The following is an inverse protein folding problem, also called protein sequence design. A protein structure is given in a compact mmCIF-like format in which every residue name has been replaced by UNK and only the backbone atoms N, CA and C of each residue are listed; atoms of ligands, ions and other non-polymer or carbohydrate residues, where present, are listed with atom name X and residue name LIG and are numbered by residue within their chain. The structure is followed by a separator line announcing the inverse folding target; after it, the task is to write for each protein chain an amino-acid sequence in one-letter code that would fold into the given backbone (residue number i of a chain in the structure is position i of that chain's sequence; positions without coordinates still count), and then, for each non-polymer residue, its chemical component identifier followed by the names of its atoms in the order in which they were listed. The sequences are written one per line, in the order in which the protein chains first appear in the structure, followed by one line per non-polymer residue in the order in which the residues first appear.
data_IF_685614812390
#
_entry.id   IF_685614812390
#
_cell.length_a   1.000
_cell.length_b   1.000
_cell.length_c   1.000
_cell.angle_alpha   90.00
_cell.angle_beta   90.00
_cell.angle_gamma   90.00
#
_symmetry.space_group_name_H-M   'P 1'
#
loop_
_entity.id
_entity.type
_entity.pdbx_description
1 polymer ?
#
# COMPACT_ATOMS: atom_id res chain seq x y z
N UNK A 1 -38.28 -9.68 -15.34
CA UNK A 1 -37.58 -8.45 -14.58
C UNK A 1 -36.26 -9.63 -14.38
N UNK A 2 -35.01 -8.15 -15.12
CA UNK A 2 -33.13 -9.08 -14.80
C UNK A 2 -33.21 -9.40 -13.67
N UNK A 3 -32.25 -9.82 -13.10
CA UNK A 3 -31.81 -10.65 -11.84
C UNK A 3 -30.16 -10.20 -11.96
N UNK A 4 -29.61 -9.99 -11.12
CA UNK A 4 -28.14 -9.74 -10.93
C UNK A 4 -26.89 -10.09 -11.74
N UNK A 5 -27.37 -12.11 -11.96
CA UNK A 5 -26.71 -12.37 -12.31
C UNK A 5 -26.83 -12.25 -14.30
N UNK A 6 -28.14 -12.14 -14.67
CA UNK A 6 -28.40 -12.15 -16.06
C UNK A 6 -27.65 -10.95 -17.04
N UNK A 7 -27.60 -9.73 -15.64
CA UNK A 7 -27.02 -8.56 -16.02
C UNK A 7 -25.50 -8.46 -15.96
N UNK A 8 -24.56 -9.04 -15.24
CA UNK A 8 -23.33 -9.86 -14.82
C UNK A 8 -23.21 -10.47 -16.34
N UNK A 9 -23.78 -11.68 -16.82
CA UNK A 9 -23.42 -12.10 -18.06
C UNK A 9 -23.43 -11.48 -19.19
N UNK A 10 -24.25 -10.12 -19.34
CA UNK A 10 -24.90 -9.28 -20.35
C UNK A 10 -23.15 -8.39 -20.31
N UNK A 11 -22.87 -7.98 -19.11
CA UNK A 11 -21.64 -7.19 -19.06
C UNK A 11 -20.21 -7.72 -19.41
N UNK A 12 -20.43 -9.28 -19.05
CA UNK A 12 -18.85 -9.80 -19.29
C UNK A 12 -19.10 -10.50 -20.72
N UNK A 13 -20.36 -10.84 -21.53
CA UNK A 13 -20.03 -11.30 -23.01
C UNK A 13 -20.33 -9.69 -23.61
N UNK A 14 -19.94 -8.40 -23.14
CA UNK A 14 -19.31 -7.04 -24.07
C UNK A 14 -18.15 -6.84 -23.48
N UNK A 15 -17.44 -7.74 -22.81
CA UNK A 15 -16.42 -7.91 -23.07
C UNK A 15 -15.81 -6.88 -21.63
N UNK A 16 -16.34 -6.70 -20.75
CA UNK A 16 -16.33 -5.93 -19.55
C UNK A 16 -15.30 -7.13 -18.45
N UNK A 17 -14.68 -6.38 -17.77
CA UNK A 17 -13.74 -7.72 -16.51
C UNK A 17 -15.17 -6.97 -15.58
N UNK A 18 -15.76 -7.70 -14.61
CA UNK A 18 -16.32 -7.53 -13.52
C UNK A 18 -15.32 -8.08 -12.25
N UNK A 19 -14.99 -6.59 -11.62
CA UNK A 19 -14.33 -6.78 -10.21
C UNK A 19 -14.86 -7.56 -9.17
N UNK A 20 -15.94 -7.62 -9.38
CA UNK A 20 -17.31 -8.41 -7.71
C UNK A 20 -18.84 -8.33 -8.70
N UNK A 21 -19.58 -8.84 -7.82
CA UNK A 21 -20.55 -9.14 -7.94
C UNK A 21 -21.73 -7.69 -8.37
N UNK A 22 -22.49 -8.49 -9.35
CA UNK A 22 -23.62 -6.76 -9.46
C UNK A 22 -24.41 -7.25 -8.54
N UNK A 23 -24.30 -5.82 -7.77
CA UNK A 23 -25.34 -5.33 -6.42
C UNK A 23 -26.36 -4.68 -6.86
N UNK A 24 -27.56 -4.80 -5.86
CA UNK A 24 -28.76 -3.88 -5.69
C UNK A 24 -28.62 -3.58 -4.64
N UNK A 25 -28.93 -2.53 -4.63
CA UNK A 25 -28.31 -1.12 -3.50
C UNK A 25 -29.80 -1.64 -2.56
N UNK A 26 -30.10 -1.61 -1.46
CA UNK A 26 -31.60 -1.75 -1.14
C UNK A 26 -31.70 -0.52 -0.30
N UNK A 27 -32.79 0.38 -1.20
CA UNK A 27 -33.39 1.61 -1.52
C UNK A 27 -33.35 2.02 -2.79
N UNK A 28 -32.92 1.42 -3.78
CA UNK A 28 -32.92 1.85 -4.77
C UNK A 28 -33.37 0.86 -6.02
N UNK A 29 -34.23 0.65 -5.85
CA UNK A 29 -35.10 -0.74 -7.15
C UNK A 29 -34.96 -0.35 -8.12
N UNK A 30 -34.10 0.54 -9.11
CA UNK A 30 -34.46 0.97 -10.15
C UNK A 30 -32.63 0.66 -10.67
N UNK A 31 -31.87 0.51 -10.32
CA UNK A 31 -30.58 0.58 -10.54
C UNK A 31 -29.49 -0.53 -10.22
N UNK A 32 -28.86 -1.17 -10.84
CA UNK A 32 -28.00 -2.72 -10.53
C UNK A 32 -26.90 -1.08 -10.82
N UNK A 33 -25.41 -1.72 -9.99
CA UNK A 33 -24.26 -1.20 -9.69
C UNK A 33 -23.05 -2.79 -9.95
N UNK A 34 -22.82 -2.10 -11.00
CA UNK A 34 -21.61 -3.48 -11.51
C UNK A 34 -20.31 -2.81 -11.48
N UNK A 35 -19.06 -3.67 -11.00
CA UNK A 35 -18.00 -3.02 -10.48
C UNK A 35 -17.25 -3.86 -11.61
N UNK A 36 -16.57 -2.65 -12.50
CA UNK A 36 -15.73 -2.57 -13.78
C UNK A 36 -14.26 -2.60 -13.21
N UNK A 37 -13.35 -3.30 -13.80
CA UNK A 37 -11.94 -3.08 -13.77
C UNK A 37 -11.51 -2.51 -15.00
N UNK A 38 -10.95 -1.43 -14.56
CA UNK A 38 -10.35 -0.44 -15.86
C UNK A 38 -8.16 -0.36 -15.75
N UNK A 39 -7.79 -0.01 -16.78
CA UNK A 39 -6.90 -0.24 -16.81
C UNK A 39 -5.96 0.82 -17.96
N UNK A 40 -4.65 1.06 -18.00
CA UNK A 40 -4.24 2.31 -18.31
C UNK A 40 -3.88 1.82 -19.72
N UNK A 41 -3.92 2.19 -20.75
CA UNK A 41 -2.97 2.05 -22.00
C UNK A 41 -1.95 2.62 -21.95
N UNK A 42 -0.60 2.11 -22.98
CA UNK A 42 1.00 2.32 -22.58
C UNK A 42 0.68 4.50 -23.01
N UNK A 43 -0.39 4.85 -23.61
CA UNK A 43 -0.40 6.45 -23.45
C UNK A 43 -1.46 7.19 -22.67
N UNK A 44 -1.80 6.18 -21.47
CA UNK A 44 -2.29 6.63 -20.44
C UNK A 44 -3.78 6.85 -20.54
N UNK A 45 -4.63 6.39 -21.60
CA UNK A 45 -5.99 6.21 -22.11
C UNK A 45 -6.63 5.08 -21.06
N UNK A 46 -8.05 5.68 -20.38
CA UNK A 46 -8.46 4.02 -19.73
C UNK A 46 -9.04 3.30 -20.66
N UNK A 47 -8.65 1.93 -20.13
CA UNK A 47 -9.34 0.43 -20.58
C UNK A 47 -10.30 0.13 -19.71
N UNK A 48 -11.48 -0.05 -20.22
CA UNK A 48 -12.70 0.30 -21.10
C UNK A 48 -12.59 1.46 -20.85
N UNK A 49 -13.06 2.58 -21.73
CA UNK A 49 -13.18 3.73 -22.22
C UNK A 49 -14.97 4.39 -21.83
N UNK A 50 -14.50 5.81 -21.11
CA UNK A 50 -15.77 6.42 -20.95
C UNK A 50 -16.72 6.17 -21.82
N UNK A 51 -16.43 6.60 -23.06
CA UNK A 51 -17.31 6.46 -24.10
C UNK A 51 -17.63 5.01 -24.32
N UNK A 52 -16.95 4.07 -24.16
CA UNK A 52 -17.48 2.60 -24.50
C UNK A 52 -18.43 2.37 -23.34
N UNK A 53 -18.15 2.85 -21.99
CA UNK A 53 -19.25 2.54 -21.24
C UNK A 53 -20.42 2.98 -21.25
N UNK A 54 -20.35 4.33 -21.52
CA UNK A 54 -21.53 5.53 -21.69
C UNK A 54 -22.66 4.28 -23.08
N UNK A 55 -22.38 3.76 -23.77
CA UNK A 55 -23.02 3.08 -24.78
C UNK A 55 -23.47 1.59 -23.85
N UNK A 56 -22.83 1.37 -23.38
CA UNK A 56 -23.37 0.06 -23.00
C UNK A 56 -24.22 0.03 -21.85
N UNK A 57 -23.84 1.02 -21.31
CA UNK A 57 -25.21 2.07 -20.14
C UNK A 57 -26.26 1.87 -20.87
N UNK A 58 -26.27 3.32 -22.23
CA UNK A 58 -27.33 3.21 -23.00
C UNK A 58 -28.68 2.30 -23.22
N UNK A 59 -27.37 1.22 -24.20
CA UNK A 59 -28.35 -0.16 -24.46
C UNK A 59 -29.12 -1.20 -23.35
N UNK A 60 -28.27 -1.12 -22.20
CA UNK A 60 -28.73 -1.99 -21.18
C UNK A 60 -30.49 -0.26 -20.58
N UNK A 61 -30.28 0.34 -20.56
CA UNK A 61 -31.33 1.43 -20.05
C UNK A 61 -32.95 1.39 -21.20
N UNK A 62 -32.25 0.96 -22.72
CA UNK A 62 -33.37 1.09 -23.61
C UNK A 62 -33.91 -0.61 -23.08
N UNK A 63 -33.41 -1.33 -22.64
CA UNK A 63 -33.49 -2.69 -22.29
C UNK A 63 -34.24 -2.51 -21.25
N UNK A 64 -34.53 -1.49 -20.43
CA UNK A 64 -35.62 -1.41 -19.11
C UNK A 64 -35.22 -1.54 -17.70
N UNK A 65 -33.01 -1.54 -18.27
CA UNK A 65 -32.25 -1.60 -17.11
C UNK A 65 -31.34 -0.56 -16.79
N UNK A 66 -31.37 0.24 -15.77
CA UNK A 66 -30.11 1.47 -14.97
C UNK A 66 -29.18 0.70 -14.71
N UNK A 67 -28.10 0.30 -15.42
CA UNK A 67 -26.89 0.05 -14.73
C UNK A 67 -25.94 0.96 -14.78
N UNK A 68 -25.36 1.33 -13.01
CA UNK A 68 -24.60 2.67 -12.77
C UNK A 68 -23.05 1.39 -12.63
N UNK A 69 -21.98 2.15 -13.50
CA UNK A 69 -20.76 1.31 -13.32
C UNK A 69 -19.77 2.27 -12.31
N UNK A 70 -18.92 1.15 -11.26
CA UNK A 70 -18.38 1.71 -10.60
C UNK A 70 -17.12 1.16 -10.87
N UNK A 71 -15.84 2.23 -11.45
CA UNK A 71 -14.81 1.63 -11.84
C UNK A 71 -13.82 2.17 -10.54
N UNK A 72 -13.51 0.19 -10.88
CA UNK A 72 -12.09 -0.01 -10.19
C UNK A 72 -10.74 0.34 -11.47
N UNK A 73 -9.90 1.00 -10.83
CA UNK A 73 -8.77 1.28 -11.51
C UNK A 73 -8.03 0.50 -10.77
N UNK A 74 -7.03 -0.39 -11.61
CA UNK A 74 -6.23 -1.41 -10.73
C UNK A 74 -4.97 -0.67 -10.14
N UNK A 75 -5.12 0.79 -10.45
CA UNK A 75 -4.24 1.41 -9.54
C UNK A 75 -4.91 1.89 -8.23
N UNK A 76 -4.41 1.41 -6.94
CA UNK A 76 -4.51 1.36 -5.84
C UNK A 76 -3.77 1.92 -4.85
N UNK A 77 -3.32 3.55 -5.51
CA UNK A 77 -2.22 4.60 -5.48
C UNK A 77 -3.08 5.77 -4.94
N UNK A 78 -4.19 6.39 -5.00
CA UNK A 78 -4.55 7.19 -4.87
C UNK A 78 -5.57 7.64 -3.17
N UNK A 79 -5.62 6.14 -2.39
CA UNK A 79 -6.36 6.03 -1.00
C UNK A 79 -5.66 6.30 -0.28
N UNK A 80 -4.57 6.07 -0.25
CA UNK A 80 -3.43 6.23 1.23
C UNK A 80 -2.86 7.45 0.90
N UNK A 81 -3.01 8.69 0.14
CA UNK A 81 -2.45 10.03 -0.30
C UNK A 81 -3.59 10.65 0.21
N UNK A 82 -5.25 10.42 -0.59
CA UNK A 82 -6.25 11.22 0.34
C UNK A 82 -6.56 10.99 1.53
N UNK A 83 -6.12 9.72 2.21
CA UNK A 83 -6.17 9.48 3.69
C UNK A 83 -5.24 10.08 4.65
N UNK A 84 -4.11 10.54 3.70
CA UNK A 84 -3.00 11.24 4.39
C UNK A 84 -2.88 12.43 4.28
N UNK A 85 -3.75 13.63 3.09
CA UNK A 85 -3.79 14.62 3.16
C UNK A 85 -5.24 15.00 3.98
N UNK A 86 -6.40 13.83 4.31
CA UNK A 86 -7.14 13.78 5.11
C UNK A 86 -6.80 14.56 6.85
N UNK A 87 -6.29 13.34 7.32
CA UNK A 87 -5.46 13.29 8.45
C UNK A 87 -4.51 14.25 8.65
N UNK A 88 -3.36 14.72 8.34
CA UNK A 88 -2.79 15.43 7.96
C UNK A 88 -3.29 16.75 8.01
N UNK A 89 -4.56 17.20 7.39
CA UNK A 89 -5.11 18.57 7.44
C UNK A 89 -6.19 18.60 8.95
N UNK A 90 -6.89 17.17 9.22
CA UNK A 90 -7.51 17.39 10.26
C UNK A 90 -6.97 18.01 11.63
N UNK A 91 -5.95 17.06 11.51
CA UNK A 91 -5.04 16.32 12.61
C UNK A 91 -3.56 17.22 12.48
N UNK A 92 -3.09 18.78 12.12
CA UNK A 92 -1.92 19.45 12.01
C UNK A 92 -1.02 19.05 12.84
N UNK A 93 -1.31 19.51 14.33
CA UNK A 93 -0.96 19.45 15.48
C UNK A 93 -0.38 17.65 16.21
N UNK A 94 -1.16 17.06 15.46
CA UNK A 94 -0.81 15.73 16.29
C UNK A 94 -0.82 14.93 15.50
N UNK A 95 -0.91 14.79 13.99
CA UNK A 95 -0.36 13.34 12.55
C UNK A 95 0.83 14.55 12.44
N UNK A 96 2.11 13.74 12.05
CA UNK A 96 3.27 14.30 11.60
C UNK A 96 3.00 13.20 9.88
N UNK A 97 2.64 12.12 9.79
CA UNK A 97 2.07 11.33 8.93
C UNK A 97 1.27 10.31 9.12
N UNK A 98 0.38 9.58 7.99
CA UNK A 98 -0.01 8.51 7.99
C UNK A 98 -0.04 7.87 7.09
N UNK A 99 0.17 6.19 7.17
CA UNK A 99 -0.02 5.56 6.39
C UNK A 99 -1.20 4.38 5.72
N UNK A 100 -1.40 3.30 4.56
CA UNK A 100 -2.64 2.61 4.75
C UNK A 100 -2.03 1.57 4.49
N UNK A 101 -1.99 0.27 5.07
CA UNK A 101 -1.95 -1.01 4.34
C UNK A 101 -3.20 -1.82 4.23
N UNK A 102 -3.43 -2.40 3.10
CA UNK A 102 -4.56 -3.06 2.58
C UNK A 102 -4.10 -4.58 2.87
N UNK A 103 -4.84 -5.20 3.03
CA UNK A 103 -4.87 -6.71 3.90
C UNK A 103 -6.06 -7.57 2.67
N UNK A 104 -6.28 -8.99 2.51
CA UNK A 104 -7.76 -9.63 2.40
C UNK A 104 -8.56 -9.54 3.67
N UNK A 105 -8.20 -9.04 4.11
CA UNK A 105 -9.35 -8.77 5.64
C UNK A 105 -9.59 -7.32 5.81
N UNK A 106 -8.59 -6.12 5.40
CA UNK A 106 -9.39 -4.83 5.57
C UNK A 106 -7.89 -4.19 5.58
N UNK A 107 -8.43 -2.70 5.74
CA UNK A 107 -7.25 -1.62 5.49
C UNK A 107 -6.76 -1.83 7.54
N UNK A 108 -5.38 -1.61 7.56
CA UNK A 108 -4.79 -1.28 8.62
C UNK A 108 -4.06 0.45 8.58
N UNK A 109 -4.50 1.26 9.27
CA UNK A 109 -3.73 2.44 9.36
C UNK A 109 -2.91 2.90 10.15
N UNK A 110 -1.65 3.40 9.70
CA UNK A 110 -0.40 3.36 10.58
C UNK A 110 -0.42 5.47 10.89
N UNK A 111 -0.15 5.80 11.95
CA UNK A 111 -0.35 7.17 12.13
C UNK A 111 1.17 7.22 12.60
N UNK A 112 1.85 8.41 12.34
CA UNK A 112 2.88 8.81 12.87
C UNK A 112 2.89 9.99 13.52
N UNK A 113 2.99 10.32 14.70
CA UNK A 113 2.42 11.55 15.98
C UNK A 113 3.42 11.92 15.80
N UNK A 114 3.10 13.35 15.91
CA UNK A 114 3.66 14.87 16.76
C UNK A 114 4.60 14.49 17.48
N UNK A 115 3.20 14.14 18.91
CA UNK A 115 4.15 13.81 19.74
C UNK A 115 3.45 12.95 20.83
N UNK A 116 3.23 12.63 22.63
CA UNK A 116 2.82 11.80 23.47
C UNK A 116 1.08 11.93 23.58
N UNK A 117 0.94 13.73 23.30
CA UNK A 117 -0.46 13.86 23.18
C UNK A 117 -1.09 13.24 22.35
N UNK A 118 -0.88 12.72 21.43
CA UNK A 118 -1.70 12.32 20.22
C UNK A 118 -2.19 10.73 20.75
N UNK A 119 -2.40 10.19 21.96
CA UNK A 119 -3.07 8.92 22.53
C UNK A 119 -3.78 9.76 22.72
N UNK A 120 -4.28 10.62 23.55
CA UNK A 120 -5.70 11.62 23.77
C UNK A 120 -6.28 11.74 22.98
N UNK A 121 -6.20 11.80 21.74
CA UNK A 121 -7.12 12.06 20.38
C UNK A 121 -7.15 11.00 19.43
N UNK A 122 -6.68 9.29 19.40
CA UNK A 122 -6.70 8.62 18.85
C UNK A 122 -8.24 7.92 18.50
N UNK A 123 -9.30 8.14 19.28
CA UNK A 123 -10.54 8.03 19.30
C UNK A 123 -10.77 8.78 17.76
N UNK A 124 -10.53 9.87 18.14
CA UNK A 124 -11.05 10.77 17.17
C UNK A 124 -10.33 10.89 15.58
N UNK A 125 -9.10 10.77 15.74
CA UNK A 125 -8.37 10.46 14.28
C UNK A 125 -9.01 8.88 13.73
N UNK A 126 -9.57 7.58 14.83
CA UNK A 126 -9.88 6.39 14.43
C UNK A 126 -11.20 7.11 13.46
N UNK A 127 -12.24 7.56 14.22
CA UNK A 127 -13.40 8.00 13.36
C UNK A 127 -13.66 8.38 12.30
N UNK A 128 -12.31 9.58 12.20
CA UNK A 128 -11.82 10.11 10.65
C UNK A 128 -11.74 9.22 10.01
N UNK A 129 -10.61 8.39 10.32
CA UNK A 129 -10.36 7.25 8.99
C UNK A 129 -11.12 6.05 8.87
N UNK A 130 -12.19 5.62 9.57
CA UNK A 130 -12.91 5.07 9.73
C UNK A 130 -13.71 5.51 8.39
N UNK A 131 -14.06 6.48 8.74
CA UNK A 131 -15.22 7.56 7.94
C UNK A 131 -14.79 7.49 5.96
N UNK A 132 -13.55 7.76 6.39
CA UNK A 132 -12.68 8.34 4.64
C UNK A 132 -12.66 6.09 4.14
N UNK A 133 -12.36 5.40 4.66
CA UNK A 133 -12.39 4.23 4.54
C UNK A 133 -13.27 3.37 3.97
N UNK A 134 -14.75 4.02 4.64
CA UNK A 134 -15.88 3.41 4.74
C UNK A 134 -16.34 3.85 3.50
N UNK A 135 -15.91 5.21 2.88
CA UNK A 135 -16.16 6.26 1.42
C UNK A 135 -15.64 5.50 0.76
N UNK A 136 -14.49 4.82 0.40
CA UNK A 136 -13.77 4.09 -0.13
C UNK A 136 -14.51 2.07 -0.10
N UNK A 137 -15.28 1.67 0.58
CA UNK A 137 -16.34 0.71 0.31
C UNK A 137 -14.97 0.11 1.12
N UNK A 138 -14.02 0.07 1.75
CA UNK A 138 -13.25 -0.18 2.69
C UNK A 138 -13.16 -0.93 4.33
N UNK A 139 -13.19 -1.73 4.44
CA UNK A 139 -13.36 -1.45 5.89
C UNK A 139 -11.69 -2.08 6.85
N UNK A 140 -11.97 -0.53 7.81
CA UNK A 140 -11.13 -0.52 9.37
C UNK A 140 -10.82 -1.12 10.21
N UNK A 141 -9.73 -1.85 10.18
CA UNK A 141 -9.79 -2.87 10.88
C UNK A 141 -9.00 -2.57 12.15
N UNK A 142 -7.68 -1.64 11.91
CA UNK A 142 -6.53 -0.74 13.31
C UNK A 142 -6.43 0.08 12.60
N UNK A 143 -6.54 1.11 13.65
CA UNK A 143 -5.43 2.52 13.45
C UNK A 143 -4.67 2.16 14.43
N UNK A 144 -3.14 1.62 13.88
CA UNK A 144 -1.61 1.91 15.15
C UNK A 144 -1.00 3.09 15.23
N UNK A 145 -0.42 3.54 16.44
CA UNK A 145 0.89 4.45 16.61
C UNK A 145 1.97 3.84 15.77
N UNK A 146 3.16 4.51 15.05
CA UNK A 146 4.30 4.13 14.88
C UNK A 146 5.01 4.05 16.32
N UNK A 147 4.90 4.54 17.34
CA UNK A 147 5.55 4.86 18.59
C UNK A 147 5.47 3.21 19.52
N UNK A 148 4.53 2.81 19.39
CA UNK A 148 3.90 1.82 19.99
C UNK A 148 4.97 0.44 19.67
N UNK A 149 4.81 0.27 18.26
CA UNK A 149 5.36 -0.60 17.54
C UNK A 149 7.06 -0.61 17.54
N UNK A 150 7.92 -1.73 17.43
CA UNK A 150 8.97 -2.24 17.72
C UNK A 150 9.50 -1.52 16.05
N UNK A 151 9.62 -0.47 15.29
CA UNK A 151 9.68 -0.23 14.25
C UNK A 151 11.32 -0.11 13.76
N UNK A 152 11.92 -0.46 12.91
CA UNK A 152 13.19 -0.57 12.56
C UNK A 152 14.07 1.13 12.32
N UNK A 153 14.96 1.49 12.93
CA UNK A 153 15.15 2.51 12.95
C UNK A 153 16.27 2.48 12.07
N UNK A 154 16.83 4.10 11.64
CA UNK A 154 17.57 4.06 10.03
C UNK A 154 19.16 3.20 10.60
N UNK A 155 19.89 2.84 11.58
CA UNK A 155 20.70 2.24 11.88
C UNK A 155 20.57 0.18 11.46
N UNK A 156 19.23 0.12 11.93
CA UNK A 156 18.77 -1.65 11.94
C UNK A 156 18.69 -1.61 10.52
N UNK A 157 17.88 -0.46 9.63
CA UNK A 157 17.83 -0.70 8.17
C UNK A 157 19.42 -0.61 7.73
N UNK A 158 19.90 0.11 7.86
CA UNK A 158 21.59 -0.15 7.49
C UNK A 158 22.58 -1.48 7.65
N UNK A 159 22.44 -1.92 9.09
CA UNK A 159 22.60 -3.02 9.53
C UNK A 159 22.03 -4.28 8.62
N UNK A 160 21.18 -4.12 8.51
CA UNK A 160 20.06 -5.61 7.85
C UNK A 160 21.47 -5.28 6.53
N UNK A 161 20.93 -3.99 5.74
CA UNK A 161 21.70 -3.82 4.44
C UNK A 161 23.20 -4.92 4.02
N UNK A 162 23.39 -4.46 5.42
CA UNK A 162 25.16 -4.82 5.56
C UNK A 162 25.58 -6.03 5.30
N UNK A 163 24.24 -6.76 5.72
CA UNK A 163 23.94 -8.20 6.07
C UNK A 163 24.05 -9.25 4.10
N UNK A 164 22.83 -7.99 4.28
CA UNK A 164 22.13 -9.05 3.29
C UNK A 164 21.74 -8.20 1.70
N UNK A 165 22.72 -7.25 1.22
CA UNK A 165 22.63 -6.82 0.38
C UNK A 165 23.66 -7.56 -0.58
N UNK A 166 23.46 -7.49 -2.15
CA UNK A 166 22.13 -6.90 -2.76
C UNK A 166 20.45 -7.36 -1.87
N UNK A 167 19.73 -6.54 -1.80
CA UNK A 167 18.61 -6.86 -1.71
C UNK A 167 17.21 -5.76 -1.70
N UNK A 168 16.55 -6.17 -2.06
CA UNK A 168 14.70 -4.95 -2.57
C UNK A 168 14.35 -4.85 -0.99
N UNK A 169 13.25 -3.93 -1.45
CA UNK A 169 12.51 -3.53 0.09
C UNK A 169 11.57 -4.74 0.52
N UNK A 170 10.82 -5.76 -0.09
CA UNK A 170 10.25 -6.82 0.25
C UNK A 170 10.91 -7.83 1.29
N UNK A 171 12.29 -8.39 0.63
CA UNK A 171 13.06 -9.24 1.44
C UNK A 171 13.31 -8.38 2.39
N UNK A 172 13.91 -6.83 2.32
CA UNK A 172 14.39 -6.73 3.83
C UNK A 172 13.33 -6.12 5.15
N UNK A 173 12.08 -5.71 4.54
CA UNK A 173 10.95 -6.10 5.57
C UNK A 173 11.29 -7.50 5.83
N UNK A 174 10.64 -8.24 5.80
CA UNK A 174 10.62 -9.62 5.88
C UNK A 174 12.04 -9.91 7.18
N UNK A 175 12.93 -9.79 6.57
CA UNK A 175 14.14 -9.85 7.50
C UNK A 175 14.09 -9.08 8.91
N UNK A 176 13.30 -7.79 8.90
CA UNK A 176 13.29 -7.21 10.22
C UNK A 176 12.01 -7.65 10.62
N UNK A 177 10.96 -8.28 10.16
CA UNK A 177 10.40 -8.88 10.99
C UNK A 177 10.93 -10.45 11.24
N UNK A 178 11.76 -10.90 11.00
CA UNK A 178 12.44 -12.21 11.46
C UNK A 178 13.35 -11.71 12.54
N UNK A 179 13.99 -10.47 12.78
CA UNK A 179 14.71 -10.25 14.12
C UNK A 179 13.88 -9.53 15.08
N UNK A 180 11.96 -8.88 14.73
CA UNK A 180 11.55 -9.39 15.66
C UNK A 180 11.29 -7.30 15.80
N UNK A 181 11.53 -6.85 14.72
CA UNK A 181 10.37 -5.04 14.30
C UNK A 181 9.18 -6.16 14.15
N UNK A 182 8.33 -4.92 14.54
CA UNK A 182 6.87 -4.97 13.33
C UNK A 182 7.09 -4.78 12.65
N UNK A 183 6.03 -5.71 11.41
CA UNK A 183 5.67 -5.27 10.22
C UNK A 183 5.75 -3.76 9.63
N UNK A 184 6.53 -2.68 9.12
CA UNK A 184 7.13 -1.94 8.96
C UNK A 184 5.97 -1.78 7.37
N UNK A 185 4.90 -0.61 7.65
CA UNK A 185 4.57 -0.48 5.81
C UNK A 185 5.89 0.03 4.98
N UNK A 186 5.74 -0.55 3.48
CA UNK A 186 6.48 -0.47 2.46
C UNK A 186 6.72 1.00 2.47
N UNK A 187 6.19 1.85 2.30
CA UNK A 187 6.02 3.15 2.08
C UNK A 187 7.07 3.72 3.26
N UNK A 188 7.30 3.72 4.70
CA UNK A 188 7.98 3.97 5.51
C UNK A 188 9.46 3.58 5.26
N UNK A 189 10.05 2.13 5.03
CA UNK A 189 10.62 1.65 4.87
C UNK A 189 11.51 2.39 3.11
N UNK A 190 10.83 2.76 2.41
CA UNK A 190 10.81 3.39 1.29
C UNK A 190 11.38 5.23 1.74
N UNK A 191 10.72 5.40 2.35
CA UNK A 191 11.46 6.69 3.03
C UNK A 191 12.62 6.88 3.54
N UNK A 192 12.47 5.85 4.34
CA UNK A 192 13.54 5.75 5.30
C UNK A 192 15.34 5.02 4.30
N UNK A 193 14.94 4.20 3.30
CA UNK A 193 16.38 4.06 1.90
C UNK A 193 16.01 5.63 1.53
N UNK A 194 15.22 6.12 1.26
CA UNK A 194 15.20 7.79 -0.04
C UNK A 194 15.89 8.59 1.09
N UNK A 195 16.07 8.44 2.25
CA UNK A 195 16.93 9.47 3.17
C UNK A 195 17.82 9.03 3.18
N UNK A 196 18.25 8.08 3.36
CA UNK A 196 19.94 7.14 3.19
C UNK A 196 20.86 7.10 1.86
N UNK A 197 19.43 6.89 1.11
CA UNK A 197 20.33 6.96 -0.97
C UNK A 197 20.73 8.47 -0.82
N UNK A 198 19.68 9.69 -0.34
CA UNK A 198 19.88 11.31 -0.61
C UNK A 198 21.14 11.61 0.53
N UNK A 199 21.42 10.65 1.71
CA UNK A 199 22.43 10.64 2.48
C UNK A 199 24.05 10.46 2.08
N UNK A 200 23.51 9.58 0.86
CA UNK A 200 25.01 9.05 0.11
C UNK A 200 25.44 7.66 0.73
N UNK A 201 24.42 6.95 1.56
CA UNK A 201 24.91 5.80 2.47
C UNK A 201 24.48 4.54 1.91
N UNK A 202 23.50 4.78 0.90
CA UNK A 202 23.12 3.57 0.13
C UNK A 202 22.98 3.83 -1.69
N UNK A 203 22.99 2.94 -2.16
CA UNK A 203 22.68 3.11 -3.44
C UNK A 203 21.37 2.16 -4.32
N UNK A 204 20.67 2.36 -4.98
CA UNK A 204 20.05 1.61 -5.92
C UNK A 204 20.39 1.29 -6.95
N UNK A 205 20.80 0.03 -7.18
CA UNK A 205 20.98 -0.57 -8.64
C UNK A 205 19.66 -0.01 -9.34
N UNK A 206 20.20 -0.52 -10.90
CA UNK A 206 19.14 -0.69 -11.99
C UNK A 206 17.69 -1.58 -11.53
N UNK A 207 18.61 -3.08 -11.29
CA UNK A 207 17.43 -4.04 -10.99
C UNK A 207 16.75 -3.91 -9.53
N UNK A 208 16.71 -2.58 -9.19
CA UNK A 208 15.64 -2.11 -7.44
C UNK A 208 16.69 -3.08 -6.63
N UNK A 209 17.25 -3.00 -6.94
CA UNK A 209 18.11 -3.94 -5.44
C UNK A 209 18.82 -3.13 -4.57
N UNK A 210 19.04 -2.87 -3.55
CA UNK A 210 19.49 -1.79 -2.62
C UNK A 210 20.78 -2.31 -1.97
N UNK A 211 21.70 -1.27 -2.29
CA UNK A 211 23.13 -2.11 -1.76
C UNK A 211 23.90 -0.69 -0.69
N UNK A 212 24.60 -1.08 0.01
CA UNK A 212 25.53 0.13 0.67
C UNK A 212 26.72 0.67 -0.37
N UNK A 213 27.65 1.97 0.75
CA UNK A 213 28.57 2.52 -0.56
C UNK A 213 29.59 2.35 0.69
N UNK A 214 30.76 2.39 0.24
CA UNK A 214 32.17 1.82 0.77
C UNK A 214 32.22 3.10 1.94
N UNK A 215 31.32 4.47 2.08
CA UNK A 215 31.12 5.60 2.99
C UNK A 215 30.64 5.33 3.72
N UNK A 216 29.20 4.32 3.74
CA UNK A 216 28.61 3.60 4.71
C UNK A 216 29.22 2.90 5.42
N UNK A 217 29.94 1.79 4.21
CA UNK A 217 30.29 0.58 5.42
C UNK A 217 31.67 0.94 6.34
N UNK A 218 32.14 2.08 5.95
CA UNK A 218 33.31 2.81 6.84
C UNK A 218 32.65 3.41 8.60
N UNK A 219 32.00 4.11 8.07
CA UNK A 219 30.43 4.71 9.19
C UNK A 219 30.34 4.04 9.83
N UNK A 220 29.49 2.50 9.20
CA UNK A 220 29.50 1.10 10.76
C UNK A 220 30.68 0.46 11.04
N UNK A 221 31.51 0.70 10.62
CA UNK A 221 32.88 0.54 11.54
C UNK A 221 33.09 -1.15 11.36
N UNK A 222 33.74 -1.81 11.94
CA UNK A 222 34.03 -3.14 12.15
C UNK A 222 34.18 -3.61 13.26
N UNK A 223 33.29 -4.94 14.05
CA UNK A 223 34.23 -5.41 15.00
C UNK A 223 34.41 -6.65 15.11
N UNK A 224 35.70 -6.83 15.75
CA UNK A 224 37.03 -7.82 15.36
C UNK A 224 35.81 -8.97 16.52
N UNK A 225 34.60 -10.03 15.96
CA UNK A 225 34.30 -11.16 17.04
C UNK A 225 33.64 -12.13 15.72
N UNK A 226 33.44 -13.08 16.77
CA UNK A 226 32.86 -14.49 15.96
C UNK A 226 31.51 -14.17 15.25
N UNK A 227 30.97 -12.68 15.50
CA UNK A 227 29.89 -12.37 15.40
C UNK A 227 29.72 -10.99 14.72
N UNK A 228 31.13 -11.17 13.76
CA UNK A 228 31.35 -9.69 13.45
C UNK A 228 30.18 -9.27 12.16
N UNK A 229 29.97 -8.46 11.64
CA UNK A 229 28.49 -8.02 10.57
C UNK A 229 29.34 -9.03 9.29
N UNK A 230 30.72 -8.70 9.19
CA UNK A 230 31.19 -9.35 8.22
C UNK A 230 31.32 -10.64 7.85
N UNK A 231 31.39 -11.61 8.80
CA UNK A 231 31.61 -13.43 9.10
C UNK A 231 29.91 -13.46 8.57
N UNK A 232 29.01 -13.05 9.54
CA UNK A 232 27.78 -12.75 9.55
C UNK A 232 27.02 -12.64 7.78
N UNK A 233 27.49 -11.57 7.22
CA UNK A 233 27.61 -11.16 5.56
C UNK A 233 27.79 -12.07 4.72
N UNK A 234 29.28 -12.94 5.43
CA UNK A 234 29.78 -13.96 4.49
C UNK A 234 29.09 -15.46 4.43
N UNK A 235 28.27 -15.43 6.02
CA UNK A 235 27.79 -16.65 5.88
C UNK A 235 26.02 -16.57 5.59
N UNK A 236 25.92 -15.38 5.20
CA UNK A 236 24.49 -15.14 4.39
C UNK A 236 24.00 -15.41 3.18
N UNK A 237 25.86 -14.65 2.68
CA UNK A 237 25.84 -14.88 1.14
C UNK A 237 25.88 -16.52 0.72
N UNK A 238 26.73 -17.37 1.70
CA UNK A 238 26.97 -18.78 1.96
C UNK A 238 25.55 -19.25 1.88
N UNK A 239 25.12 -19.26 2.46
CA UNK A 239 23.52 -19.87 2.43
C UNK A 239 22.50 -19.60 1.44
N UNK A 240 22.48 -18.00 0.69
CA UNK A 240 21.88 -17.47 -0.51
C UNK A 240 22.55 -18.49 -1.54
N UNK A 241 23.35 -19.27 -1.44
CA UNK A 241 24.47 -19.80 -2.90
C UNK A 241 24.65 -18.62 -4.07
N UNK A 242 24.74 -17.47 -3.04
CA UNK A 242 25.57 -15.98 -3.86
C UNK A 242 27.21 -15.66 -3.44
N UNK A 243 28.19 -17.17 -3.38
CA UNK A 243 29.11 -16.49 -3.42
C UNK A 243 30.14 -17.39 -4.88
#
# INVERSE_FOLDING_TARGET
MLNSSDVAEILTSSGLVLSGPVVRQDGDRLAFYAFIEVSKDSNGHQKPSNIYLGKISEELVRSGVLVKFILNDTANFDLEAGLRATLLHAFPEWVRNSFLTIDSQGCTVWIVPKGGVTRSYLEEIKNRAAIYINNASLSLLEVKLTVNENLPSRTAILMELRIAAPINVEVLISRLESKGFSSPPIDYVNRHLDALRRAGQIIRRKDGLYCLTAGALKVLGTVKRRNSPDVVRFLDLARRNEL
#
